data_IF_076785311836
#
_entry.id   IF_076785311836
#
_cell.length_a   1.000
_cell.length_b   1.000
_cell.length_c   1.000
_cell.angle_alpha   90.00
_cell.angle_beta   90.00
_cell.angle_gamma   90.00
#
_symmetry.space_group_name_H-M   'P 1'
#
loop_
_entity.id
_entity.type
_entity.pdbx_description
1 polymer ?
#
# COMPACT_ATOMS: atom_id res chain seq x y z
N UNK A 1 17.15 57.39 54.01
CA UNK A 1 16.26 56.40 52.63
C UNK A 1 16.86 55.04 51.84
N UNK A 2 16.33 54.18 52.45
CA UNK A 2 16.75 52.76 52.12
C UNK A 2 17.69 52.08 51.31
N UNK A 3 18.15 51.45 52.19
CA UNK A 3 19.44 50.17 51.95
C UNK A 3 19.34 49.43 50.19
N UNK A 4 20.98 49.84 49.97
CA UNK A 4 21.72 49.29 49.39
C UNK A 4 21.94 47.72 50.05
N UNK A 5 21.25 46.39 49.48
CA UNK A 5 21.63 45.37 50.04
C UNK A 5 22.19 44.88 49.60
N UNK A 6 23.35 44.58 49.72
CA UNK A 6 24.34 44.00 49.25
C UNK A 6 24.14 42.43 49.46
N UNK A 7 23.50 41.81 48.28
CA UNK A 7 23.14 40.79 47.93
C UNK A 7 24.48 40.06 47.18
N UNK A 8 25.26 39.76 48.54
CA UNK A 8 26.76 38.48 48.22
C UNK A 8 25.94 37.34 48.17
N UNK A 9 24.85 36.37 47.65
CA UNK A 9 25.10 35.33 47.79
C UNK A 9 25.73 34.73 48.43
N UNK A 10 25.85 34.22 49.61
CA UNK A 10 27.05 33.18 49.91
C UNK A 10 27.28 31.99 48.80
N UNK A 11 28.42 31.52 48.60
CA UNK A 11 28.27 30.29 47.39
C UNK A 11 27.42 28.94 47.70
N UNK A 12 27.19 28.57 48.89
CA UNK A 12 26.91 27.80 50.03
C UNK A 12 24.95 28.13 49.60
N UNK A 13 24.83 29.32 49.49
CA UNK A 13 23.59 29.29 49.40
C UNK A 13 22.75 29.23 48.00
N UNK A 14 23.44 29.24 46.92
CA UNK A 14 23.85 29.41 45.40
C UNK A 14 23.09 27.82 45.26
N UNK A 15 23.79 27.03 46.15
CA UNK A 15 24.41 25.46 45.80
C UNK A 15 23.16 24.42 46.47
N UNK A 16 22.83 25.10 47.41
CA UNK A 16 21.37 24.95 48.11
C UNK A 16 20.22 25.07 47.15
N UNK A 17 20.01 26.32 46.81
CA UNK A 17 18.96 27.15 45.91
C UNK A 17 18.75 26.25 44.86
N UNK A 18 20.40 25.82 43.88
CA UNK A 18 20.09 24.67 42.30
C UNK A 18 19.96 23.57 43.32
N UNK A 19 20.22 22.73 44.12
CA UNK A 19 19.81 21.81 44.42
C UNK A 19 18.47 21.06 44.82
N UNK A 20 17.53 22.20 45.57
CA UNK A 20 16.06 22.13 45.77
C UNK A 20 15.52 22.50 44.24
N UNK A 21 16.04 23.36 43.89
CA UNK A 21 15.13 24.17 42.32
C UNK A 21 15.29 23.34 40.99
N UNK A 22 16.51 22.73 40.92
CA UNK A 22 16.85 22.30 39.72
C UNK A 22 16.70 20.72 40.17
N UNK A 23 15.44 19.88 40.05
CA UNK A 23 15.63 18.88 39.73
C UNK A 23 16.30 18.25 38.70
N UNK A 24 17.73 17.35 39.28
CA UNK A 24 18.42 17.34 38.16
C UNK A 24 18.18 15.77 36.92
N UNK A 25 18.12 15.81 35.94
CA UNK A 25 17.36 14.99 35.09
C UNK A 25 17.96 13.65 35.73
N UNK A 26 16.93 13.15 35.59
CA UNK A 26 16.82 11.19 36.25
C UNK A 26 18.09 10.53 35.39
N UNK A 27 18.49 9.45 35.73
CA UNK A 27 19.72 8.88 34.48
C UNK A 27 18.52 7.93 33.00
N UNK A 28 17.37 8.19 33.67
CA UNK A 28 16.63 8.06 32.25
C UNK A 28 16.56 9.32 31.35
N UNK A 29 16.01 10.13 32.13
CA UNK A 29 16.13 11.61 31.08
C UNK A 29 17.14 11.97 30.58
N UNK A 30 18.08 12.30 31.17
CA UNK A 30 19.95 12.46 30.37
C UNK A 30 19.92 11.23 29.68
N UNK A 31 19.73 9.93 29.51
CA UNK A 31 19.93 9.44 28.60
C UNK A 31 19.15 9.33 27.55
N UNK A 32 17.62 9.94 27.73
CA UNK A 32 17.25 10.22 26.68
C UNK A 32 17.52 11.42 25.77
N UNK A 33 17.79 12.27 26.34
CA UNK A 33 18.39 13.55 25.55
C UNK A 33 20.00 13.29 25.02
N UNK A 34 20.67 12.25 25.76
CA UNK A 34 21.46 12.29 24.65
C UNK A 34 21.69 11.13 23.69
N UNK A 35 20.75 10.62 23.55
CA UNK A 35 20.56 9.58 22.47
C UNK A 35 20.02 9.86 21.16
N UNK A 36 20.35 9.26 19.62
CA UNK A 36 19.22 9.62 18.89
C UNK A 36 18.11 8.67 18.79
N UNK A 37 17.31 9.82 18.30
CA UNK A 37 15.71 9.61 18.52
C UNK A 37 15.31 8.06 17.77
N UNK A 38 16.12 7.91 16.99
CA UNK A 38 15.79 6.34 16.57
C UNK A 38 16.40 5.06 17.68
N UNK A 39 17.55 5.49 18.41
CA UNK A 39 17.98 4.45 19.49
C UNK A 39 16.42 4.76 20.74
N UNK A 40 16.27 6.06 20.86
CA UNK A 40 15.48 5.58 22.25
C UNK A 40 13.96 5.08 21.98
N UNK A 41 13.55 5.23 20.83
CA UNK A 41 12.58 4.10 20.28
C UNK A 41 12.82 2.79 20.12
N UNK A 42 13.84 2.74 19.84
CA UNK A 42 14.74 1.00 20.17
C UNK A 42 14.74 0.62 21.51
N UNK A 43 15.02 1.11 22.12
CA UNK A 43 15.37 1.02 23.69
C UNK A 43 13.67 1.19 24.21
N UNK A 44 12.65 1.77 23.88
CA UNK A 44 11.67 1.69 24.25
C UNK A 44 10.99 0.40 24.01
N UNK A 45 10.66 0.18 22.83
CA UNK A 45 10.36 -0.85 22.06
C UNK A 45 10.86 -2.36 23.10
N UNK A 46 12.54 -2.55 23.18
CA UNK A 46 12.96 -3.50 23.99
C UNK A 46 12.26 -3.86 25.36
N UNK A 47 12.31 -2.49 26.17
CA UNK A 47 11.74 -2.41 27.53
C UNK A 47 10.03 -2.33 27.76
N UNK A 48 9.35 -2.35 26.71
CA UNK A 48 8.05 -2.72 26.99
C UNK A 48 8.05 -4.47 26.19
N UNK A 49 8.99 -4.86 25.92
CA UNK A 49 9.01 -6.09 25.78
C UNK A 49 8.62 -6.45 23.76
N UNK A 50 8.78 -5.51 23.44
CA UNK A 50 8.32 -5.64 21.55
C UNK A 50 9.83 -6.04 20.45
N UNK A 51 9.64 -7.40 20.91
CA UNK A 51 11.44 -7.39 20.42
C UNK A 51 10.62 -7.94 18.66
N UNK A 52 9.95 -8.06 18.19
CA UNK A 52 9.23 -8.29 17.32
C UNK A 52 9.23 -6.98 16.05
N UNK A 53 8.89 -6.14 16.66
CA UNK A 53 8.79 -4.85 16.13
C UNK A 53 10.15 -3.99 16.33
N UNK A 54 10.80 -4.06 17.51
CA UNK A 54 11.89 -3.66 17.06
C UNK A 54 12.94 -4.58 15.85
N UNK A 55 12.63 -6.00 15.91
CA UNK A 55 13.51 -6.37 15.23
C UNK A 55 13.48 -6.21 13.06
N UNK A 56 11.91 -5.39 13.15
CA UNK A 56 11.22 -5.39 11.91
C UNK A 56 11.95 -4.11 11.75
N UNK A 57 11.86 -3.16 12.62
CA UNK A 57 12.02 -1.75 12.54
C UNK A 57 13.71 -1.74 12.12
N UNK A 58 14.18 -2.47 12.87
CA UNK A 58 15.83 -2.79 12.24
C UNK A 58 16.14 -2.99 11.07
N UNK A 59 15.32 -4.20 10.62
CA UNK A 59 15.28 -4.79 9.30
C UNK A 59 14.76 -3.90 8.02
N UNK A 60 13.96 -2.87 8.34
CA UNK A 60 13.96 -2.12 7.83
C UNK A 60 14.68 -1.14 7.71
N UNK A 61 15.49 -0.55 8.44
CA UNK A 61 16.11 0.48 8.37
C UNK A 61 17.72 0.11 7.54
N UNK A 62 17.83 -1.19 7.59
CA UNK A 62 19.26 -1.70 7.13
C UNK A 62 18.45 -2.21 5.49
N UNK A 63 17.80 -2.25 5.11
CA UNK A 63 17.18 -2.04 3.63
C UNK A 63 16.91 -1.13 3.19
N UNK A 64 16.78 0.05 3.87
CA UNK A 64 16.51 1.33 3.12
C UNK A 64 18.13 1.82 2.69
N UNK A 65 18.68 1.25 4.12
CA UNK A 65 20.29 1.64 3.54
C UNK A 65 21.05 1.18 2.16
N UNK A 66 20.70 -0.61 2.25
CA UNK A 66 21.15 -0.74 1.49
C UNK A 66 20.35 -1.18 -0.21
N UNK A 67 19.31 -0.11 -0.07
CA UNK A 67 18.62 0.16 -0.76
C UNK A 67 19.22 1.78 -1.86
N UNK A 68 19.46 2.36 -0.76
CA UNK A 68 19.90 3.80 -1.34
C UNK A 68 22.05 3.69 -1.90
N UNK A 69 22.59 2.44 -1.34
CA UNK A 69 23.53 2.07 -1.55
C UNK A 69 24.00 1.33 -2.62
N UNK A 70 22.83 0.55 -3.07
CA UNK A 70 22.69 0.15 -4.90
C UNK A 70 22.62 0.97 -5.80
N UNK A 71 21.67 1.98 -5.25
CA UNK A 71 21.28 2.95 -6.32
C UNK A 71 22.13 4.10 -6.82
N UNK A 72 23.10 4.00 -5.48
CA UNK A 72 24.66 4.91 -5.84
C UNK A 72 24.73 6.45 -5.67
N UNK A 73 24.99 7.03 -5.47
CA UNK A 73 25.41 8.34 -5.13
C UNK A 73 24.70 9.25 -6.47
N UNK A 74 23.75 9.80 -6.33
CA UNK A 74 23.16 10.96 -7.41
C UNK A 74 21.52 10.46 -7.28
N UNK A 75 21.24 9.25 -6.83
CA UNK A 75 19.79 8.60 -7.23
C UNK A 75 18.74 9.25 -6.16
N UNK A 76 18.02 9.67 -6.74
CA UNK A 76 16.61 9.99 -5.90
C UNK A 76 16.25 9.69 -4.44
N UNK A 77 16.33 8.13 -4.39
CA UNK A 77 17.08 7.84 -2.68
C UNK A 77 18.40 8.06 -2.14
N UNK A 78 19.22 8.59 -2.71
CA UNK A 78 20.34 8.94 -1.87
C UNK A 78 20.07 10.24 -1.22
N UNK A 79 19.70 11.03 -2.23
CA UNK A 79 18.76 12.41 -1.96
C UNK A 79 18.34 13.05 -0.68
N UNK A 80 17.32 11.69 -0.36
CA UNK A 80 16.56 11.40 0.56
C UNK A 80 17.19 11.67 2.13
N UNK A 81 16.57 11.94 2.99
CA UNK A 81 17.31 11.92 4.60
C UNK A 81 16.95 10.63 4.80
N UNK A 82 18.48 9.80 5.41
CA UNK A 82 18.20 8.42 5.87
C UNK A 82 16.45 7.78 6.68
N UNK A 83 16.00 6.84 6.75
CA UNK A 83 14.97 6.64 7.68
C UNK A 83 14.67 6.97 9.33
N UNK A 84 16.24 6.38 9.49
CA UNK A 84 16.73 6.71 10.86
C UNK A 84 16.87 8.57 11.12
N UNK A 85 16.35 9.44 10.50
CA UNK A 85 16.72 10.93 10.42
C UNK A 85 15.21 11.35 9.92
N UNK A 86 14.41 10.75 10.26
CA UNK A 86 12.95 10.96 9.69
C UNK A 86 11.67 10.74 11.25
N UNK A 87 11.90 11.28 11.92
CA UNK A 87 11.15 11.01 13.08
C UNK A 87 10.06 10.78 12.88
N UNK A 88 9.53 11.41 12.18
CA UNK A 88 8.04 11.50 12.05
C UNK A 88 7.68 10.01 11.30
N UNK A 89 8.36 9.38 10.36
CA UNK A 89 8.10 8.37 9.70
C UNK A 89 8.37 7.28 10.83
N UNK A 90 9.60 7.26 12.10
CA UNK A 90 10.31 6.23 13.20
C UNK A 90 8.83 6.68 14.30
N UNK A 91 7.85 7.15 13.99
CA UNK A 91 6.96 7.31 14.96
C UNK A 91 5.59 6.56 14.27
N UNK A 92 5.60 6.86 13.12
CA UNK A 92 4.13 5.87 12.55
C UNK A 92 4.93 4.39 13.29
N UNK A 93 5.94 3.78 12.44
CA UNK A 93 6.54 2.72 12.59
C UNK A 93 6.34 2.06 14.02
N UNK A 94 7.03 3.08 14.99
CA UNK A 94 6.49 3.05 16.36
C UNK A 94 5.46 2.39 16.80
N UNK A 95 4.42 3.04 16.21
CA UNK A 95 3.15 3.35 16.89
C UNK A 95 2.47 1.93 15.95
N UNK A 96 2.29 1.73 15.06
CA UNK A 96 1.99 0.62 14.22
C UNK A 96 2.38 -0.67 14.88
N UNK A 97 3.59 -0.95 14.21
CA UNK A 97 4.40 -2.01 15.06
C UNK A 97 4.05 -2.78 15.95
N UNK A 98 4.16 -1.79 17.08
CA UNK A 98 4.03 -2.20 18.83
C UNK A 98 2.74 -2.64 18.69
N UNK A 99 1.56 -1.99 18.11
CA UNK A 99 -0.12 -2.59 18.25
C UNK A 99 -0.01 -3.89 17.35
N UNK A 100 0.72 -3.79 16.13
CA UNK A 100 0.41 -5.01 15.57
C UNK A 100 1.49 -6.22 16.14
N UNK A 101 1.91 -5.80 17.32
CA UNK A 101 2.63 -7.34 17.76
C UNK A 101 1.97 -7.11 19.03
N UNK A 102 1.67 -6.41 19.27
CA UNK A 102 0.39 -6.77 20.84
C UNK A 102 -1.07 -7.54 20.61
N UNK A 103 -1.33 -6.63 19.30
CA UNK A 103 -2.55 -7.62 18.68
C UNK A 103 -2.13 -9.19 18.24
N UNK A 104 -0.92 -9.09 17.72
CA UNK A 104 -0.61 -10.74 17.12
C UNK A 104 -0.36 -11.28 18.65
N UNK A 105 0.09 -10.76 19.59
CA UNK A 105 0.04 -11.70 20.87
C UNK A 105 -1.60 -11.85 21.67
N UNK A 106 -2.50 -10.97 21.50
CA UNK A 106 -2.97 -11.41 21.75
C UNK A 106 -4.60 -12.24 20.87
N UNK A 107 -4.11 -12.79 19.60
CA UNK A 107 -4.56 -13.13 18.75
C UNK A 107 -5.51 -12.19 17.82
N UNK A 108 -5.66 -11.13 18.09
CA UNK A 108 -6.07 -9.97 17.26
C UNK A 108 -5.63 -10.23 15.85
N UNK A 109 -5.64 -10.92 14.72
CA UNK A 109 -5.28 -10.83 13.63
C UNK A 109 -5.71 -9.52 12.68
N UNK A 110 -7.26 -9.20 12.50
CA UNK A 110 -7.79 -8.44 12.31
C UNK A 110 -7.60 -7.08 12.85
N UNK A 111 -6.80 -6.56 13.51
CA UNK A 111 -6.18 -5.52 14.05
C UNK A 111 -4.93 -5.63 13.87
N UNK A 112 -3.83 -6.79 13.92
CA UNK A 112 -2.85 -6.77 13.43
C UNK A 112 -2.79 -6.36 12.09
N UNK A 113 -3.89 -6.70 10.67
CA UNK A 113 -3.90 -6.15 9.27
C UNK A 113 -4.37 -4.68 9.65
N UNK A 114 -4.96 -4.07 10.71
CA UNK A 114 -5.32 -3.21 10.65
C UNK A 114 -4.32 -1.74 10.62
N UNK A 115 -2.97 -2.57 11.28
CA UNK A 115 -2.31 -1.89 12.15
C UNK A 115 -1.19 -1.86 10.87
N UNK A 116 -1.10 -2.74 10.12
CA UNK A 116 -0.16 -3.11 9.21
C UNK A 116 -0.78 -1.96 7.74
N UNK A 117 -2.02 -2.31 7.85
CA UNK A 117 -2.81 -1.51 5.99
C UNK A 117 -2.19 0.24 6.45
N UNK A 118 -2.29 0.43 7.67
CA UNK A 118 -2.38 1.70 8.49
C UNK A 118 -0.92 2.55 7.51
N UNK A 119 -0.36 1.32 7.79
CA UNK A 119 1.60 1.82 7.57
C UNK A 119 1.61 1.97 6.18
N UNK A 120 0.63 0.66 5.32
CA UNK A 120 1.05 0.48 4.03
C UNK A 120 0.34 1.93 3.35
N UNK A 121 -0.98 2.52 3.87
CA UNK A 121 -1.32 3.67 3.47
C UNK A 121 -0.39 5.31 3.63
N UNK A 122 0.06 5.55 4.68
CA UNK A 122 1.09 6.17 5.44
C UNK A 122 2.09 6.47 4.33
N UNK A 123 2.97 5.14 3.87
CA UNK A 123 4.14 4.83 2.64
C UNK A 123 3.77 4.93 1.45
N UNK A 124 2.50 5.28 1.21
CA UNK A 124 2.13 5.11 -0.32
C UNK A 124 2.39 6.29 -0.78
N UNK A 125 3.24 7.11 -0.89
CA UNK A 125 4.11 8.11 -1.41
C UNK A 125 5.27 7.29 -2.42
N UNK A 126 5.08 7.90 -3.74
CA UNK A 126 6.57 6.74 -4.57
C UNK A 126 7.54 6.99 -3.92
N UNK A 127 8.02 8.21 -3.16
CA UNK A 127 9.38 7.59 -2.32
C UNK A 127 9.37 6.69 -1.49
N UNK A 128 8.51 6.31 -1.05
CA UNK A 128 8.45 4.98 0.08
C UNK A 128 7.34 4.14 -0.47
N UNK A 129 7.72 3.74 -1.79
CA UNK A 129 6.32 3.21 -2.52
C UNK A 129 6.84 1.43 -1.93
N UNK A 130 8.39 1.47 -2.05
CA UNK A 130 8.77 -0.21 -1.54
C UNK A 130 8.48 -0.20 -0.09
N UNK A 131 8.18 0.59 0.91
CA UNK A 131 8.04 0.18 2.22
C UNK A 131 6.29 -0.03 2.29
N UNK A 132 5.22 0.86 1.54
CA UNK A 132 4.19 0.42 1.27
C UNK A 132 3.85 -0.78 0.73
N UNK A 133 4.69 -1.23 -0.27
CA UNK A 133 4.49 -2.78 -0.64
C UNK A 133 4.70 -3.47 0.06
N UNK A 134 5.84 -3.56 1.07
CA UNK A 134 6.01 -4.25 2.05
C UNK A 134 5.13 -4.35 3.09
N UNK A 135 4.33 -3.45 3.44
CA UNK A 135 3.20 -3.67 4.51
C UNK A 135 2.16 -4.54 4.12
N UNK A 136 1.47 -4.20 2.42
CA UNK A 136 0.65 -4.94 1.61
C UNK A 136 0.95 -5.98 1.57
N UNK A 137 2.53 -6.66 1.57
CA UNK A 137 2.70 -7.74 1.88
C UNK A 137 2.03 -8.44 3.00
N UNK A 138 3.00 -8.26 3.95
CA UNK A 138 2.52 -8.16 5.24
C UNK A 138 1.59 -8.47 5.64
N UNK A 139 -0.09 -7.44 5.09
CA UNK A 139 -1.23 -7.30 5.15
C UNK A 139 -1.53 -8.45 4.67
N UNK A 140 -0.90 -9.23 3.48
CA UNK A 140 -1.69 -10.42 2.66
C UNK A 140 -1.31 -12.11 3.77
N UNK A 141 -0.18 -12.01 4.12
CA UNK A 141 -0.25 -12.63 5.24
C UNK A 141 -0.68 -12.91 6.06
N UNK A 142 -1.09 -11.50 7.13
CA UNK A 142 -1.97 -11.60 8.21
C UNK A 142 -3.87 -12.10 7.70
N UNK A 143 -3.77 -11.61 6.62
CA UNK A 143 -5.43 -12.16 5.84
C UNK A 143 -5.67 -13.53 5.93
N UNK A 144 -4.38 -14.49 5.48
CA UNK A 144 -4.59 -15.21 5.68
C UNK A 144 -4.93 -16.48 6.84
N UNK A 145 -4.39 -15.65 8.38
CA UNK A 145 -4.69 -16.12 9.13
C UNK A 145 -6.27 -15.36 9.92
N UNK A 146 -6.77 -14.35 9.33
CA UNK A 146 -8.07 -14.00 9.94
C UNK A 146 -9.20 -14.73 9.27
N UNK A 147 -10.22 -15.40 10.22
CA UNK A 147 -11.41 -16.29 9.79
C UNK A 147 -12.46 -16.02 10.34
N UNK A 148 -12.46 -14.51 10.62
CA UNK A 148 -13.74 -14.16 11.41
C UNK A 148 -14.51 -13.00 10.23
N UNK A 149 -14.23 -12.78 9.76
CA UNK A 149 -14.47 -11.02 8.59
C UNK A 149 -14.87 -11.49 7.57
N UNK A 150 -15.74 -12.71 7.06
CA UNK A 150 -16.15 -13.19 6.09
C UNK A 150 -15.18 -12.86 4.71
N UNK A 151 -13.82 -13.20 5.06
CA UNK A 151 -12.87 -12.84 4.05
C UNK A 151 -12.96 -11.85 3.78
N UNK A 152 -13.21 -10.32 3.86
CA UNK A 152 -13.22 -9.16 3.77
C UNK A 152 -11.56 -8.58 2.98
N UNK A 153 -10.98 -9.09 4.34
CA UNK A 153 -9.89 -8.16 4.14
C UNK A 153 -8.65 -9.15 3.91
N UNK A 154 -8.89 -10.33 3.47
CA UNK A 154 -8.46 -11.52 1.93
C UNK A 154 -8.94 -11.10 0.86
N UNK A 155 -9.95 -10.75 0.87
CA UNK A 155 -10.43 -9.70 -1.01
C UNK A 155 -9.53 -8.42 -0.64
N UNK A 156 -9.44 -7.69 -0.15
CA UNK A 156 -8.73 -6.23 -0.07
C UNK A 156 -7.23 -6.32 -0.10
N UNK A 157 -6.69 -7.53 0.89
CA UNK A 157 -5.01 -8.09 0.50
C UNK A 157 -4.84 -8.10 -1.06
N UNK A 158 -5.53 -9.47 -1.54
CA UNK A 158 -5.83 -9.73 -3.01
C UNK A 158 -5.56 -8.66 -3.76
N UNK A 159 -6.68 -7.68 -3.73
CA UNK A 159 -6.72 -6.27 -4.54
C UNK A 159 -4.90 -5.68 -4.58
N UNK A 160 -4.50 -5.76 -3.29
CA UNK A 160 -3.46 -4.51 -3.01
C UNK A 160 -1.89 -5.74 -4.21
N UNK A 161 -2.19 -6.94 -3.59
CA UNK A 161 -1.26 -7.43 -4.37
C UNK A 161 -1.31 -7.30 -5.79
N UNK A 162 -2.46 -7.61 -6.61
CA UNK A 162 -2.55 -7.79 -7.62
C UNK A 162 -2.14 -6.29 -8.06
N UNK A 163 -2.12 -5.02 -7.83
CA UNK A 163 -1.72 -3.78 -7.62
C UNK A 163 -0.12 -3.74 -7.99
N UNK A 164 0.62 -4.14 -6.63
CA UNK A 164 1.89 -4.63 -6.72
C UNK A 164 2.55 -5.40 -7.71
N UNK A 165 2.11 -6.13 -8.37
CA UNK A 165 2.32 -6.87 -9.07
C UNK A 165 2.10 -6.70 -10.72
N UNK A 166 1.16 -5.94 -10.76
CA UNK A 166 0.88 -4.61 -12.04
C UNK A 166 2.11 -3.84 -12.39
N UNK A 167 1.95 -3.19 -11.10
CA UNK A 167 3.02 -2.36 -11.11
C UNK A 167 4.69 -2.62 -11.56
N UNK A 168 5.12 -3.84 -10.67
CA UNK A 168 6.22 -4.47 -10.98
C UNK A 168 6.57 -5.23 -12.84
N UNK A 169 5.49 -4.77 -12.59
CA UNK A 169 5.36 -5.32 -14.37
C UNK A 169 5.15 -7.38 -14.70
N UNK A 170 4.57 -7.65 -13.65
CA UNK A 170 4.17 -9.11 -13.38
C UNK A 170 2.83 -9.61 -14.15
N UNK A 171 2.47 -9.22 -14.85
CA UNK A 171 0.81 -9.03 -15.56
C UNK A 171 0.30 -10.26 -15.11
N UNK A 172 0.96 -11.35 -15.45
CA UNK A 172 0.16 -12.81 -15.09
C UNK A 172 -0.31 -12.94 -14.02
N UNK A 173 0.92 -12.98 -12.80
CA UNK A 173 0.27 -12.66 -11.33
C UNK A 173 -0.27 -11.89 -10.92
N UNK A 174 -0.49 -10.54 -11.58
CA UNK A 174 -1.35 -9.58 -10.95
C UNK A 174 -2.90 -10.15 -11.49
N UNK A 175 -3.04 -10.58 -12.83
CA UNK A 175 -4.12 -11.16 -13.56
C UNK A 175 -4.51 -12.59 -11.89
N UNK A 176 -3.77 -13.16 -11.98
CA UNK A 176 -4.06 -14.36 -10.88
C UNK A 176 -5.00 -13.73 -9.27
N UNK A 177 -4.28 -12.59 -8.76
CA UNK A 177 -4.55 -11.82 -7.72
C UNK A 177 -5.72 -11.11 -7.82
N UNK A 178 -6.19 -10.19 -9.17
CA UNK A 178 -7.44 -9.97 -9.45
C UNK A 178 -8.47 -10.80 -9.69
N UNK A 179 -7.92 -12.42 -10.06
CA UNK A 179 -9.02 -12.65 -10.41
C UNK A 179 -9.81 -13.38 -8.95
N UNK A 180 -9.12 -13.87 -8.20
CA UNK A 180 -9.27 -13.99 -6.70
C UNK A 180 -10.31 -13.23 -6.24
N UNK A 181 -9.51 -11.68 -5.99
CA UNK A 181 -10.21 -11.05 -6.02
C UNK A 181 -11.81 -10.74 -6.05
N UNK A 182 -12.05 -11.17 -7.41
CA UNK A 182 -13.46 -10.92 -8.19
C UNK A 182 -13.90 -12.32 -7.66
N UNK A 183 -13.51 -13.66 -7.53
CA UNK A 183 -14.23 -14.35 -6.69
C UNK A 183 -14.72 -14.24 -5.72
N UNK A 184 -13.82 -13.73 -4.68
CA UNK A 184 -13.75 -13.15 -3.47
C UNK A 184 -15.44 -12.26 -3.05
N UNK A 185 -15.50 -11.33 -4.31
CA UNK A 185 -16.27 -9.78 -4.24
C UNK A 185 -17.88 -10.21 -4.69
N UNK A 186 -18.16 -11.27 -5.26
CA UNK A 186 -19.35 -11.90 -5.95
C UNK A 186 -20.07 -11.73 -4.83
N UNK A 187 -21.31 -11.43 -4.81
CA UNK A 187 -22.49 -10.90 -4.10
C UNK A 187 -22.52 -10.92 -2.84
N UNK A 188 -20.97 -9.77 -2.44
CA UNK A 188 -20.64 -9.18 -1.56
C UNK A 188 -21.59 -8.07 -1.55
N UNK A 189 -21.35 -6.93 -0.45
CA UNK A 189 -21.90 -5.79 -0.47
C UNK A 189 -20.75 -4.63 0.13
N UNK A 190 -19.68 -5.27 0.07
CA UNK A 190 -18.27 -4.16 0.84
C UNK A 190 -18.16 -3.20 -0.37
N UNK A 191 -17.39 -2.05 0.32
CA UNK A 191 -17.47 -1.27 -0.59
C UNK A 191 -15.57 -0.81 0.31
N UNK A 192 -15.01 0.31 -0.68
CA UNK A 192 -13.42 0.51 -0.31
C UNK A 192 -14.12 1.82 0.69
N UNK A 193 -13.12 2.87 0.77
CA UNK A 193 -13.67 3.94 1.52
C UNK A 193 -14.15 5.15 0.44
N UNK A 194 -13.64 5.20 -0.84
CA UNK A 194 -14.48 5.66 -1.66
C UNK A 194 -16.30 5.48 -2.63
N UNK A 195 -16.07 4.45 -1.03
CA UNK A 195 -17.99 4.01 -1.58
C UNK A 195 -18.05 2.87 -2.91
N UNK A 196 -16.84 2.56 -3.66
CA UNK A 196 -17.16 2.23 -4.70
C UNK A 196 -16.95 0.37 -3.97
N UNK A 197 -18.01 -0.39 -4.80
CA UNK A 197 -18.12 -1.94 -4.39
C UNK A 197 -16.76 -2.52 -4.95
N UNK A 198 -16.63 -3.17 -3.77
CA UNK A 198 -15.25 -4.24 -4.13
C UNK A 198 -15.63 -5.37 -5.68
N UNK A 199 -16.84 -5.55 -5.50
CA UNK A 199 -17.09 -6.06 -6.73
C UNK A 199 -16.61 -5.40 -8.52
N UNK A 200 -17.34 -4.25 -8.56
CA UNK A 200 -17.53 -3.49 -9.50
C UNK A 200 -15.59 -3.11 -9.85
N UNK A 201 -15.27 -2.70 -8.37
CA UNK A 201 -13.15 -2.88 -8.27
C UNK A 201 -12.68 -3.79 -9.08
N UNK A 202 -13.11 -5.19 -8.33
CA UNK A 202 -12.65 -6.05 -9.36
C UNK A 202 -12.61 -6.56 -10.94
N UNK A 203 -13.90 -6.01 -11.26
CA UNK A 203 -14.39 -6.31 -12.55
C UNK A 203 -13.23 -5.12 -13.47
N UNK A 204 -13.12 -4.05 -12.75
CA UNK A 204 -12.18 -2.79 -13.40
C UNK A 204 -11.03 -2.94 -13.71
N UNK A 205 -10.19 -4.05 -12.61
CA UNK A 205 -8.60 -4.34 -12.48
C UNK A 205 -8.67 -5.56 -13.29
N UNK A 206 -9.47 -6.60 -13.25
CA UNK A 206 -9.96 -7.90 -14.23
C UNK A 206 -10.30 -7.33 -15.65
N UNK A 207 -10.61 -6.54 -16.27
CA UNK A 207 -10.90 -5.84 -17.25
C UNK A 207 -9.37 -4.92 -18.00
N UNK A 208 -9.08 -4.30 -17.48
CA UNK A 208 -7.78 -3.95 -17.69
C UNK A 208 -6.84 -4.53 -17.52
N UNK A 209 -6.02 -5.47 -16.89
CA UNK A 209 -5.59 -6.10 -16.84
C UNK A 209 -5.46 -7.45 -17.72
N UNK A 210 -6.72 -8.13 -18.12
CA UNK A 210 -7.00 -9.10 -19.42
C UNK A 210 -6.77 -8.19 -21.04
N UNK A 211 -6.82 -6.89 -20.86
CA UNK A 211 -6.25 -6.42 -22.33
C UNK A 211 -5.05 -5.94 -22.51
N UNK A 212 -4.36 -6.11 -21.01
CA UNK A 212 -2.65 -5.87 -21.25
C UNK A 212 -2.10 -6.86 -21.75
N UNK A 213 -2.29 -8.10 -21.13
CA UNK A 213 -2.07 -9.55 -21.06
C UNK A 213 -2.42 -10.01 -22.68
N UNK A 214 -3.58 -9.42 -23.30
CA UNK A 214 -3.87 -9.58 -24.93
C UNK A 214 -3.12 -8.94 -25.56
N UNK A 215 -2.84 -7.64 -25.34
CA UNK A 215 -1.73 -6.64 -26.42
C UNK A 215 -0.75 -7.42 -26.08
N UNK A 216 -0.01 -8.51 -25.03
CA UNK A 216 1.36 -8.20 -24.72
C UNK A 216 1.51 -9.90 -25.94
N UNK A 217 0.43 -10.56 -25.43
CA UNK A 217 -0.19 -12.03 -26.73
C UNK A 217 0.01 -11.50 -27.53
N UNK A 218 -0.89 -10.64 -28.02
CA UNK A 218 -1.01 -10.26 -29.71
C UNK A 218 0.62 -9.76 -29.91
N UNK A 219 1.67 -9.25 -29.41
CA UNK A 219 2.78 -8.40 -29.96
C UNK A 219 4.07 -9.64 -29.90
N UNK A 220 3.64 -11.24 -29.12
CA UNK A 220 4.26 -11.86 -29.16
C UNK A 220 3.91 -13.51 -29.90
N UNK A 221 2.78 -12.82 -31.49
CA UNK A 221 1.86 -13.48 -32.21
C UNK A 221 0.90 -14.51 -31.58
N UNK A 222 0.63 -14.68 -30.01
CA UNK A 222 -0.10 -15.47 -29.61
C UNK A 222 -1.34 -15.47 -29.84
N UNK A 223 -2.12 -15.10 -30.83
CA UNK A 223 -3.12 -14.37 -31.56
C UNK A 223 -4.28 -15.53 -30.82
N UNK A 224 -4.50 -16.66 -30.33
CA UNK A 224 -5.22 -17.72 -30.34
C UNK A 224 -5.76 -17.26 -28.54
N UNK A 225 -4.85 -17.17 -28.13
CA UNK A 225 -4.68 -17.28 -26.77
C UNK A 225 -5.23 -15.60 -26.50
N UNK A 226 -4.59 -14.48 -27.16
CA UNK A 226 -5.33 -12.94 -26.93
C UNK A 226 -6.83 -13.08 -27.21
N UNK A 227 -7.18 -13.78 -28.40
CA UNK A 227 -8.65 -13.81 -28.12
C UNK A 227 -9.30 -14.51 -27.07
N UNK A 228 -8.81 -15.49 -26.93
CA UNK A 228 -9.04 -16.32 -25.26
C UNK A 228 -9.48 -15.31 -24.52
N UNK A 229 -8.42 -14.92 -23.77
CA UNK A 229 -7.96 -13.35 -23.04
C UNK A 229 -9.14 -12.35 -23.32
N UNK A 230 -9.36 -11.58 -24.66
CA UNK A 230 -10.44 -10.56 -24.90
C UNK A 230 -11.57 -11.38 -24.60
N UNK A 231 -12.24 -12.65 -24.60
CA UNK A 231 -13.08 -12.78 -24.08
C UNK A 231 -13.61 -12.98 -22.95
N UNK A 232 -12.31 -13.22 -22.02
CA UNK A 232 -12.83 -12.71 -20.28
C UNK A 232 -13.00 -11.29 -20.28
N UNK A 233 -12.34 -10.72 -20.59
CA UNK A 233 -12.27 -9.23 -20.71
C UNK A 233 -13.85 -8.70 -20.83
N UNK A 234 -14.54 -9.34 -22.04
CA UNK A 234 -15.35 -8.95 -22.24
C UNK A 234 -17.07 -9.11 -21.32
N UNK A 235 -16.62 -10.96 -21.15
CA UNK A 235 -17.41 -11.00 -19.92
C UNK A 235 -17.11 -10.80 -19.14
N UNK A 236 -16.29 -10.10 -18.41
CA UNK A 236 -16.21 -9.33 -17.18
C UNK A 236 -16.93 -8.00 -17.35
N UNK A 237 -17.01 -7.67 -18.06
CA UNK A 237 -17.49 -5.73 -18.39
C UNK A 237 -18.25 -6.01 -18.59
N UNK A 238 -19.31 -7.34 -19.11
CA UNK A 238 -20.81 -7.20 -19.72
C UNK A 238 -21.65 -7.10 -18.44
N UNK A 239 -20.69 -8.36 -17.04
CA UNK A 239 -21.35 -9.19 -15.90
C UNK A 239 -21.62 -7.80 -14.79
N UNK A 240 -20.26 -6.49 -15.10
CA UNK A 240 -20.25 -5.30 -14.37
C UNK A 240 -20.87 -4.42 -14.56
N UNK A 241 -21.60 -4.01 -15.80
CA UNK A 241 -22.73 -3.19 -15.72
C UNK A 241 -21.95 -1.81 -15.80
N UNK A 242 -21.32 -1.63 -16.72
CA UNK A 242 -20.65 -0.70 -17.50
C UNK A 242 -21.62 0.25 -18.93
N UNK A 243 -22.57 -0.03 -18.74
CA UNK A 243 -23.74 0.31 -19.67
C UNK A 243 -23.49 2.08 -19.99
N UNK A 244 -22.97 2.87 -18.95
CA UNK A 244 -22.69 4.21 -19.32
C UNK A 244 -21.40 4.80 -19.88
N UNK A 245 -20.37 4.01 -19.36
CA UNK A 245 -19.03 4.20 -19.94
C UNK A 245 -18.92 3.74 -21.37
N UNK A 246 -19.31 2.32 -21.92
CA UNK A 246 -19.56 2.30 -23.13
C UNK A 246 -20.09 2.80 -24.05
N UNK A 247 -21.22 3.34 -23.74
CA UNK A 247 -22.24 4.39 -23.89
C UNK A 247 -21.21 5.72 -24.39
N UNK A 248 -20.68 6.40 -23.72
CA UNK A 248 -19.99 7.79 -23.80
C UNK A 248 -18.52 7.24 -24.65
N UNK A 249 -17.87 6.47 -24.36
CA UNK A 249 -16.62 5.67 -25.21
C UNK A 249 -17.40 5.36 -27.15
N UNK A 250 -18.50 5.59 -27.59
CA UNK A 250 -19.24 5.49 -28.61
C UNK A 250 -19.73 6.92 -29.10
N UNK A 251 -19.92 7.95 -27.80
CA UNK A 251 -20.18 9.34 -28.63
C UNK A 251 -19.20 10.60 -27.90
N UNK A 252 -18.09 10.16 -27.60
CA UNK A 252 -17.28 11.41 -27.14
C UNK A 252 -15.69 10.87 -27.67
N UNK A 253 -15.09 12.06 -28.40
CA UNK A 253 -13.30 11.41 -28.88
C UNK A 253 -12.50 11.56 -27.90
N UNK A 254 -11.42 10.78 -27.68
CA UNK A 254 -10.47 10.72 -26.98
C UNK A 254 -9.66 11.82 -26.50
N UNK A 255 -9.09 11.74 -25.12
CA UNK A 255 -8.42 12.94 -24.66
C UNK A 255 -6.83 11.74 -24.71
N UNK A 256 -6.22 12.54 -25.43
CA UNK A 256 -4.28 12.31 -25.40
C UNK A 256 -3.53 11.11 -25.11
N UNK A 257 -3.97 10.30 -24.22
CA UNK A 257 -3.37 9.39 -23.52
C UNK A 257 -3.55 8.15 -23.97
N UNK A 258 -4.72 7.70 -24.40
CA UNK A 258 -5.40 6.66 -25.12
C UNK A 258 -6.00 6.09 -26.60
N UNK A 259 -5.02 6.88 -27.36
CA UNK A 259 -4.92 6.93 -28.81
C UNK A 259 -4.87 5.82 -29.26
N UNK A 260 -3.35 5.58 -29.19
CA UNK A 260 -3.16 3.99 -30.29
C UNK A 260 -3.50 2.49 -29.63
N UNK A 261 -3.81 2.34 -28.70
CA UNK A 261 -4.46 1.31 -28.15
C UNK A 261 -5.92 0.84 -27.95
N UNK A 262 -6.29 1.92 -28.09
CA UNK A 262 -8.29 1.71 -28.09
C UNK A 262 -8.42 1.51 -29.54
N UNK A 263 -7.86 1.77 -30.54
CA UNK A 263 -8.65 1.55 -32.29
C UNK A 263 -8.33 0.02 -32.46
N UNK A 264 -7.29 -0.58 -32.21
CA UNK A 264 -7.13 -2.08 -32.38
C UNK A 264 -8.38 -3.10 -31.35
N UNK A 265 -8.72 -2.70 -30.46
CA UNK A 265 -10.05 -3.54 -29.52
C UNK A 265 -10.81 -2.73 -30.01
N UNK A 266 -11.44 -1.70 -30.43
CA UNK A 266 -12.39 -1.07 -31.33
C UNK A 266 -12.83 -1.61 -33.12
N UNK A 267 -11.69 -1.82 -33.28
CA UNK A 267 -12.15 -2.56 -34.17
C UNK A 267 -12.00 -4.40 -34.04
N UNK A 268 -11.90 -4.58 -33.31
CA UNK A 268 -12.05 -6.32 -32.90
C UNK A 268 -13.66 -6.41 -32.09
N UNK A 269 -13.87 -5.58 -31.33
CA UNK A 269 -15.27 -5.63 -30.62
C UNK A 269 -16.65 -4.61 -31.91
N UNK A 270 -16.04 -3.64 -33.34
CA UNK A 270 -16.76 -3.67 -33.96
C UNK A 270 -17.02 -4.69 -35.04
N UNK A 271 -15.71 -5.39 -35.48
CA UNK A 271 -15.90 -6.36 -36.46
C UNK A 271 -16.56 -7.39 -35.50
N UNK A 272 -16.62 -7.91 -34.39
CA UNK A 272 -17.48 -9.12 -33.63
C UNK A 272 -18.72 -8.44 -33.27
N UNK A 273 -19.81 -7.08 -33.13
CA UNK A 273 -20.93 -7.16 -33.70
C UNK A 273 -21.30 -7.18 -34.94
N UNK A 274 -20.39 -7.18 -35.74
CA UNK A 274 -21.38 -7.80 -37.56
C UNK A 274 -21.58 -8.72 -37.83
N UNK A 275 -20.44 -9.76 -36.61
CA UNK A 275 -21.24 -11.02 -36.89
C UNK A 275 -22.18 -11.51 -36.40
N UNK A 276 -22.54 -10.90 -35.22
CA UNK A 276 -24.19 -11.32 -34.78
C UNK A 276 -24.81 -10.99 -35.42
N UNK A 277 -24.44 -9.71 -36.63
CA UNK A 277 -26.18 -9.44 -37.16
C UNK A 277 -25.76 -9.93 -38.78
N UNK A 278 -24.54 -10.40 -39.02
CA UNK A 278 -24.84 -11.28 -40.54
C UNK A 278 -25.56 -12.95 -39.92
N UNK A 279 -24.95 -13.43 -38.80
CA UNK A 279 -25.63 -14.53 -38.29
C UNK A 279 -27.14 -14.87 -38.19
N UNK A 280 -27.59 -13.89 -37.88
CA UNK A 280 -28.98 -13.52 -38.09
C UNK A 280 -30.02 -13.41 -39.68
N UNK A 281 -29.06 -12.89 -40.24
CA UNK A 281 -29.81 -12.97 -41.69
C UNK A 281 -29.32 -14.47 -42.75
N UNK A 282 -28.51 -14.67 -41.91
CA UNK A 282 -28.76 -16.68 -42.89
C UNK A 282 -29.17 -17.64 -42.29
N UNK A 283 -30.18 -17.72 -41.16
CA UNK A 283 -30.98 -18.42 -41.01
C UNK A 283 -32.88 -18.30 -40.99
N UNK A 284 -32.86 -17.41 -41.89
CA UNK A 284 -34.61 -17.06 -42.64
C UNK A 284 -34.46 -16.57 -44.10
N UNK A 285 -33.41 -17.51 -44.64
CA UNK A 285 -33.72 -17.59 -46.13
C UNK A 285 -33.60 -19.58 -46.45
#
# INVERSE_FOLDING_TARGET
MLQKIHLIKDKDGIDDYLATNIKGLSKQEAAANRNSYKKNICIDMLRQGYHKSFSELFALIEKWNALREAAGPGSAIWQQKSLEEQPDKLDQLYHFLTRAEAAHRAGHYEEVYDNQLNLAYYFNDPEDKWLSNYFYEECFNTAKLITTDIRKREAQAHANMGLIKEEQGHVLNAAEYYETFYHLTVGSTWKDVTGRTYNSLASEYLWRIYTLLADKMLENNEHQQAIKTLKKALKIAKNGSHNQEVKSLTKTQPTDFLLGKSLLVWQILSAASCWVTTFSLYMFI
#
